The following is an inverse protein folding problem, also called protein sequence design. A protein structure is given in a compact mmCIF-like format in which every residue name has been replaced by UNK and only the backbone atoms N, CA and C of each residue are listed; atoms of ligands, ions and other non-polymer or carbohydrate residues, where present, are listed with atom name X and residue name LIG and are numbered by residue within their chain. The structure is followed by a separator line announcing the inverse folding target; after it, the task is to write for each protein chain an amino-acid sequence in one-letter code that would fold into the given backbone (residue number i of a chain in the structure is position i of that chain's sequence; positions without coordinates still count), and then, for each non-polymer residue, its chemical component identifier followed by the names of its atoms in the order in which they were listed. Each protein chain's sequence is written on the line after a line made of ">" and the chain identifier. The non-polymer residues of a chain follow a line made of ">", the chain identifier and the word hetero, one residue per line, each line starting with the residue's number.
data_IF_613913395767
#
_entry.id   IF_613913395767
#
_cell.length_a   1.000
_cell.length_b   1.000
_cell.length_c   1.000
_cell.angle_alpha   90.00
_cell.angle_beta   90.00
_cell.angle_gamma   90.00
#
_symmetry.space_group_name_H-M   'P 1'
#
loop_
_entity.id
_entity.type
_entity.pdbx_description
1 polymer ?
#
# COMPACT_ATOMS: atom_id res chain seq x y z
N UNK A 1 -5.28 8.56 18.63
CA UNK A 1 -4.71 8.78 19.95
C UNK A 1 -3.48 9.99 19.35
N UNK A 2 -2.12 9.45 19.14
CA UNK A 2 -1.13 10.28 18.81
C UNK A 2 -1.29 11.76 18.27
N UNK A 3 -1.93 11.72 16.79
CA UNK A 3 -2.21 13.14 15.84
C UNK A 3 -3.38 13.94 17.15
N UNK A 4 -3.94 13.43 18.07
CA UNK A 4 -4.70 14.25 18.47
C UNK A 4 -4.08 15.22 19.94
N UNK A 5 -2.67 13.83 20.19
CA UNK A 5 -2.05 14.67 21.14
C UNK A 5 -1.04 15.69 20.69
N UNK A 6 -0.52 15.25 19.67
CA UNK A 6 0.19 16.12 18.72
C UNK A 6 -0.18 17.57 18.66
N UNK A 7 -1.77 17.67 18.17
CA UNK A 7 -2.57 18.97 17.79
C UNK A 7 -2.52 19.72 19.18
N UNK A 8 -3.29 18.84 20.34
CA UNK A 8 -2.97 19.95 21.38
C UNK A 8 -1.78 20.17 21.69
N UNK A 9 -0.90 19.61 21.62
CA UNK A 9 0.63 20.15 21.89
C UNK A 9 1.17 21.57 21.22
N UNK A 10 0.33 22.00 20.12
CA UNK A 10 0.77 23.13 19.75
C UNK A 10 0.05 24.05 20.71
N UNK A 11 -0.55 23.77 21.61
CA UNK A 11 -1.09 24.85 21.81
C UNK A 11 -2.21 25.74 22.34
N UNK A 12 -2.64 25.63 21.34
CA UNK A 12 -4.01 26.30 20.71
C UNK A 12 -5.43 26.01 21.15
N UNK A 13 -5.41 24.51 21.55
CA UNK A 13 -6.71 24.21 21.37
C UNK A 13 -7.55 24.52 22.78
N UNK A 14 -6.71 25.03 24.19
CA UNK A 14 -7.41 25.33 25.08
C UNK A 14 -7.72 24.17 26.16
N UNK A 15 -7.11 23.16 25.94
CA UNK A 15 -7.21 21.29 26.59
C UNK A 15 -5.92 21.54 28.31
N UNK A 16 -6.32 20.70 28.97
CA UNK A 16 -5.79 20.51 29.89
C UNK A 16 -4.87 19.50 29.61
N UNK A 17 -3.63 19.52 30.35
CA UNK A 17 -2.34 18.94 29.65
C UNK A 17 -2.03 17.37 30.79
N UNK A 18 -3.32 17.15 31.09
CA UNK A 18 -3.36 16.02 32.28
C UNK A 18 -4.08 15.13 30.86
N UNK A 19 -5.31 15.40 30.39
CA UNK A 19 -5.82 14.93 28.81
C UNK A 19 -4.93 14.30 27.96
N UNK A 20 -4.34 15.21 27.20
CA UNK A 20 -2.80 14.91 26.67
C UNK A 20 -2.23 14.23 26.86
N UNK A 21 -1.64 14.36 28.24
CA UNK A 21 -0.39 13.10 28.90
C UNK A 21 -1.49 11.43 28.96
N UNK A 22 -3.00 11.65 29.11
CA UNK A 22 -3.70 10.91 29.25
C UNK A 22 -3.68 9.93 27.66
N UNK A 23 -4.25 10.73 26.66
CA UNK A 23 -4.08 10.27 25.24
C UNK A 23 -2.43 8.85 25.01
N UNK A 24 -1.66 9.81 25.69
CA UNK A 24 -0.54 8.94 25.53
C UNK A 24 0.18 7.78 26.56
N UNK A 25 -0.23 7.95 27.49
CA UNK A 25 -0.69 6.73 28.45
C UNK A 25 -1.84 5.66 28.05
N UNK A 26 -2.45 5.81 27.18
CA UNK A 26 -3.28 4.58 26.49
C UNK A 26 -2.54 4.27 25.43
N UNK A 27 -1.87 4.81 24.50
CA UNK A 27 -0.79 4.17 23.88
C UNK A 27 0.40 3.48 24.42
N UNK A 28 0.61 3.90 25.14
CA UNK A 28 2.33 3.06 26.40
C UNK A 28 1.55 1.98 26.72
N UNK A 29 0.33 2.09 27.13
CA UNK A 29 -0.35 0.64 28.22
C UNK A 29 -1.10 0.21 26.99
N UNK A 30 -0.72 0.39 26.00
CA UNK A 30 -1.40 -0.61 24.84
C UNK A 30 -3.23 -0.44 24.97
N UNK A 31 -3.70 0.33 25.41
CA UNK A 31 -5.25 0.43 25.71
C UNK A 31 -5.94 1.33 23.92
N UNK A 32 -6.49 0.45 23.22
CA UNK A 32 -6.82 1.07 21.99
C UNK A 32 -8.79 1.18 22.62
N UNK A 33 -9.26 2.56 22.31
CA UNK A 33 -10.61 2.97 22.36
C UNK A 33 -11.11 1.86 21.13
N UNK A 34 -12.52 1.41 20.85
CA UNK A 34 -13.14 0.46 19.73
C UNK A 34 -13.98 1.34 19.15
N UNK A 35 -13.62 1.92 17.94
CA UNK A 35 -14.36 3.11 17.49
C UNK A 35 -14.65 2.63 15.88
N UNK A 36 -16.70 2.90 15.92
CA UNK A 36 -17.15 2.32 14.49
C UNK A 36 -16.38 2.80 13.43
N UNK A 37 -16.53 2.33 12.38
CA UNK A 37 -16.48 2.80 11.03
C UNK A 37 -16.97 3.79 10.47
N UNK A 38 -18.59 3.66 10.68
CA UNK A 38 -19.51 5.09 10.40
C UNK A 38 -19.58 5.97 10.79
N UNK A 39 -20.13 7.21 10.74
CA UNK A 39 -20.27 8.60 11.36
C UNK A 39 -19.69 9.68 11.79
N UNK A 40 -18.72 9.97 10.09
CA UNK A 40 -17.97 11.02 9.80
C UNK A 40 -18.55 11.63 8.78
N UNK A 41 -18.74 12.67 8.74
CA UNK A 41 -18.51 13.23 6.99
C UNK A 41 -17.48 14.09 6.73
N UNK A 42 -16.61 14.28 8.02
CA UNK A 42 -15.41 15.08 7.91
C UNK A 42 -15.41 16.46 7.54
N UNK A 43 -16.80 16.94 8.05
CA UNK A 43 -17.09 18.57 7.69
C UNK A 43 -16.58 19.33 8.63
N UNK A 44 -17.05 18.83 10.40
CA UNK A 44 -16.41 19.61 11.74
C UNK A 44 -15.25 18.53 12.07
N UNK A 45 -14.55 17.97 11.55
CA UNK A 45 -13.97 16.95 11.97
C UNK A 45 -14.97 15.51 12.14
N UNK A 46 -14.15 14.58 12.84
CA UNK A 46 -14.28 13.19 13.19
C UNK A 46 -14.98 13.18 14.25
N UNK A 47 -16.12 14.15 14.41
CA UNK A 47 -17.24 13.86 15.59
C UNK A 47 -17.33 12.96 16.38
N UNK A 48 -18.19 11.91 15.36
CA UNK A 48 -18.74 10.53 16.01
C UNK A 48 -16.89 9.82 16.62
N UNK A 49 -16.68 9.39 15.53
CA UNK A 49 -15.46 8.44 15.56
C UNK A 49 -14.09 9.24 17.18
N UNK A 50 -14.25 10.57 17.34
CA UNK A 50 -13.49 11.07 18.34
C UNK A 50 -13.89 11.14 19.72
N UNK A 51 -15.62 10.50 19.44
CA UNK A 51 -16.50 10.51 20.79
C UNK A 51 -16.11 9.35 21.64
N UNK A 52 -15.37 8.09 20.76
CA UNK A 52 -15.25 6.98 21.34
C UNK A 52 -14.28 7.20 21.93
N UNK A 53 -12.87 7.72 21.22
CA UNK A 53 -12.08 7.81 22.04
C UNK A 53 -11.98 8.96 23.07
N UNK A 54 -12.74 10.07 23.19
CA UNK A 54 -12.94 10.88 24.13
C UNK A 54 -13.64 10.40 25.62
N UNK A 55 -14.72 9.28 25.18
CA UNK A 55 -15.46 9.19 26.06
C UNK A 55 -14.79 7.71 26.95
N UNK A 56 -13.24 7.30 26.18
CA UNK A 56 -12.82 6.29 26.95
C UNK A 56 -11.76 6.71 27.97
N UNK A 57 -10.99 8.26 27.14
CA UNK A 57 -10.00 9.09 27.82
C UNK A 57 -10.66 9.46 29.37
N UNK A 58 -11.86 10.00 28.97
CA UNK A 58 -12.55 10.71 30.53
C UNK A 58 -13.12 9.54 31.10
N UNK A 59 -13.81 8.09 30.71
CA UNK A 59 -14.33 7.37 31.64
C UNK A 59 -15.36 7.66 32.12
N UNK A 60 -16.20 8.25 31.27
CA UNK A 60 -17.55 8.57 30.51
C UNK A 60 -18.68 7.69 31.86
N UNK A 61 -18.97 6.24 30.84
CA UNK A 61 -19.50 5.44 31.29
C UNK A 61 -19.23 3.87 30.83
N UNK A 62 -19.68 2.82 31.29
CA UNK A 62 -18.87 1.95 30.73
C UNK A 62 -19.69 1.20 29.61
N UNK A 63 -20.28 1.59 28.61
CA UNK A 63 -20.87 1.46 26.94
C UNK A 63 -19.56 1.55 26.32
N UNK A 64 -18.53 2.58 26.93
CA UNK A 64 -17.48 2.46 25.77
C UNK A 64 -16.26 1.40 26.22
N UNK A 65 -16.09 0.87 24.96
CA UNK A 65 -15.14 -0.18 25.36
C UNK A 65 -13.50 0.40 25.04
N UNK A 66 -12.62 -0.62 25.05
CA UNK A 66 -11.16 -0.71 24.82
C UNK A 66 -10.66 -1.75 24.27
N UNK A 67 -9.88 -2.24 23.37
CA UNK A 67 -9.12 -3.66 23.29
C UNK A 67 -7.99 -3.07 24.87
N UNK A 68 -7.75 -3.88 25.39
CA UNK A 68 -6.17 -3.83 26.08
C UNK A 68 -5.78 -4.89 26.01
N UNK A 69 -4.72 -5.20 25.22
CA UNK A 69 -3.44 -6.03 24.96
C UNK A 69 -4.48 -7.10 24.78
N UNK A 70 -4.95 -6.89 23.64
CA UNK A 70 -5.74 -8.24 23.17
C UNK A 70 -7.30 -8.11 23.51
N UNK A 71 -7.58 -7.86 24.70
CA UNK A 71 -9.11 -8.09 25.68
C UNK A 71 -9.43 -6.98 25.30
N UNK A 72 -10.79 -7.34 24.83
CA UNK A 72 -12.24 -6.17 24.83
C UNK A 72 -12.74 -6.25 26.46
N UNK A 73 -12.56 -4.63 27.40
CA UNK A 73 -13.22 -4.39 27.97
C UNK A 73 -13.82 -3.48 28.39
N UNK A 74 -14.63 -3.06 29.44
CA UNK A 74 -15.28 -1.09 29.27
C UNK A 74 -14.05 -0.50 29.61
N UNK A 75 -14.05 0.28 29.45
CA UNK A 75 -13.05 1.64 29.73
C UNK A 75 -12.55 2.00 31.02
N UNK A 76 -13.79 1.91 31.70
CA UNK A 76 -13.91 2.50 33.41
C UNK A 76 -12.71 1.36 34.28
N UNK A 77 -12.97 -0.22 33.65
CA UNK A 77 -11.85 -0.50 34.49
C UNK A 77 -10.47 -1.06 33.64
N UNK A 78 -10.33 -0.73 32.33
CA UNK A 78 -9.36 -0.08 31.91
C UNK A 78 -8.43 0.91 32.58
N UNK A 79 -9.24 1.70 33.20
CA UNK A 79 -8.55 3.03 33.36
C UNK A 79 -8.51 3.04 35.12
N UNK A 80 -8.87 2.23 35.30
CA UNK A 80 -8.41 1.42 36.84
C UNK A 80 -7.12 0.71 36.42
N UNK A 81 -7.18 -0.26 36.05
CA UNK A 81 -6.16 -1.53 35.78
C UNK A 81 -4.86 -0.64 34.92
N UNK A 82 -4.94 0.78 34.49
CA UNK A 82 -3.79 1.23 34.13
C UNK A 82 -3.57 2.52 35.44
N UNK A 83 -4.03 2.60 36.26
CA UNK A 83 -3.87 3.27 37.65
C UNK A 83 -4.15 5.07 37.30
N UNK A 84 -5.78 5.25 36.41
CA UNK A 84 -6.20 6.47 36.32
C UNK A 84 -7.59 6.24 36.75
N UNK A 85 -8.06 7.62 37.01
CA UNK A 85 -9.69 7.89 37.68
C UNK A 85 -10.09 8.25 36.67
N UNK A 86 -11.38 8.28 36.35
CA UNK A 86 -12.19 9.56 35.84
C UNK A 86 -11.90 10.53 35.56
N UNK A 87 -12.04 11.50 34.44
CA UNK A 87 -11.97 13.22 34.64
C UNK A 87 -13.35 13.41 33.95
N UNK A 88 -13.81 15.07 34.90
CA UNK A 88 -14.83 15.78 34.59
C UNK A 88 -14.53 16.67 33.23
N UNK A 89 -15.43 16.68 32.62
CA UNK A 89 -14.92 17.42 31.02
C UNK A 89 -15.17 19.55 31.72
N UNK A 90 -14.29 19.98 31.45
CA UNK A 90 -14.56 21.08 31.42
C UNK A 90 -14.50 22.03 30.11
N UNK A 91 -14.92 23.16 30.49
CA UNK A 91 -15.45 23.97 29.53
C UNK A 91 -14.38 23.43 28.20
N UNK A 92 -15.16 24.16 26.72
CA UNK A 92 -14.20 23.60 25.37
C UNK A 92 -13.53 22.27 25.25
N UNK A 93 -12.95 21.52 26.36
CA UNK A 93 -12.62 20.17 26.41
C UNK A 93 -13.67 19.14 25.51
N UNK A 94 -14.16 19.25 25.71
CA UNK A 94 -15.14 18.27 24.67
C UNK A 94 -14.94 18.51 23.27
N UNK A 95 -15.06 19.82 22.63
CA UNK A 95 -14.88 20.31 21.61
C UNK A 95 -13.36 19.78 21.27
N UNK A 96 -12.33 20.65 21.76
CA UNK A 96 -11.14 20.53 21.82
C UNK A 96 -10.45 18.67 21.76
N UNK A 97 -11.45 17.85 21.78
CA UNK A 97 -10.96 16.27 21.79
C UNK A 97 -11.87 15.67 20.48
N UNK A 98 -13.05 16.32 20.06
CA UNK A 98 -13.45 15.66 19.05
C UNK A 98 -13.76 16.25 17.60
N UNK A 99 -13.47 17.74 17.61
CA UNK A 99 -13.71 18.32 17.05
C UNK A 99 -12.13 18.28 16.24
N UNK A 100 -12.46 18.04 15.06
CA UNK A 100 -10.88 18.00 14.03
C UNK A 100 -10.81 16.71 13.13
N UNK A 101 -9.92 16.48 12.17
CA UNK A 101 -9.43 15.36 11.43
C UNK A 101 -8.49 14.41 11.57
N UNK A 102 -8.36 14.45 13.02
CA UNK A 102 -7.72 12.92 13.54
C UNK A 102 -7.47 11.93 13.18
N UNK A 103 -8.58 11.55 13.06
CA UNK A 103 -9.13 9.81 12.83
C UNK A 103 -8.45 9.72 11.26
N UNK A 104 -9.46 10.39 10.21
CA UNK A 104 -9.08 10.55 8.72
C UNK A 104 -7.50 10.77 8.44
N UNK A 105 -7.20 10.95 9.53
CA UNK A 105 -6.07 12.14 8.41
C UNK A 105 -5.15 10.77 9.21
N UNK A 106 -5.39 9.68 10.49
CA UNK A 106 -4.72 8.59 11.02
C UNK A 106 -4.75 6.83 9.77
N UNK A 107 -5.87 7.30 9.86
CA UNK A 107 -6.36 6.13 8.36
C UNK A 107 -5.27 6.36 6.68
N UNK A 108 -5.73 7.49 6.74
CA UNK A 108 -4.99 8.05 5.39
C UNK A 108 -3.42 7.82 5.85
N UNK A 109 -2.56 8.36 6.85
CA UNK A 109 -0.95 8.20 6.66
C UNK A 109 -0.85 6.48 6.74
N UNK A 110 -2.06 5.64 7.68
CA UNK A 110 -0.88 4.38 7.45
C UNK A 110 -1.77 3.59 5.98
N UNK A 111 -3.08 4.11 5.22
CA UNK A 111 -2.89 3.76 4.10
C UNK A 111 -1.76 4.01 3.25
N UNK A 112 -1.09 5.45 2.88
CA UNK A 112 0.01 5.79 2.22
C UNK A 112 1.06 5.42 2.70
N UNK A 113 1.39 4.63 3.92
CA UNK A 113 2.97 4.18 4.57
C UNK A 113 2.64 2.57 3.66
N UNK A 114 1.55 2.11 4.08
CA UNK A 114 1.21 0.76 3.14
C UNK A 114 1.57 0.85 2.03
N UNK A 115 1.22 1.51 1.27
CA UNK A 115 0.99 1.73 -0.14
C UNK A 115 2.47 2.22 -0.47
N UNK A 116 3.59 2.97 0.41
CA UNK A 116 5.22 2.80 -0.43
C UNK A 116 5.51 1.28 -0.29
N UNK A 117 5.41 0.49 0.73
CA UNK A 117 5.76 -0.65 0.89
C UNK A 117 5.29 -2.00 -0.43
N UNK A 118 3.99 -1.51 -0.80
CA UNK A 118 2.91 -2.59 -1.61
C UNK A 118 4.05 -1.65 -3.19
N UNK A 119 4.03 -0.58 -2.96
CA UNK A 119 4.53 -0.24 -4.65
C UNK A 119 5.88 -0.68 -4.47
N UNK A 120 6.79 -0.87 -3.56
CA UNK A 120 8.03 -1.40 -3.72
C UNK A 120 7.87 -2.79 -3.99
N UNK A 121 7.07 -3.44 -3.47
CA UNK A 121 6.79 -5.15 -3.69
C UNK A 121 6.47 -5.17 -5.08
N UNK A 122 5.89 -4.26 -5.89
CA UNK A 122 4.78 -4.64 -7.11
C UNK A 122 6.39 -3.84 -8.48
N UNK A 123 7.09 -3.47 -8.01
CA UNK A 123 8.18 -3.18 -8.74
C UNK A 123 9.14 -4.55 -8.57
N UNK A 124 9.28 -5.24 -7.38
CA UNK A 124 10.11 -6.57 -7.84
C UNK A 124 9.29 -7.42 -8.55
N UNK A 125 7.62 -7.51 -8.38
CA UNK A 125 6.73 -8.41 -9.01
C UNK A 125 7.11 -8.06 -10.61
N UNK A 126 7.11 -7.10 -10.90
CA UNK A 126 7.77 -6.59 -12.39
C UNK A 126 8.78 -7.22 -12.88
N UNK A 127 9.82 -6.80 -11.67
CA UNK A 127 11.22 -7.46 -11.92
C UNK A 127 11.27 -8.93 -12.48
N UNK A 128 10.30 -9.61 -11.65
CA UNK A 128 9.82 -10.63 -11.76
C UNK A 128 9.74 -11.68 -13.56
N UNK A 129 8.88 -10.49 -13.44
CA UNK A 129 7.64 -11.17 -14.80
C UNK A 129 8.45 -10.37 -15.84
N UNK A 130 9.13 -9.29 -16.03
CA UNK A 130 10.67 -8.95 -16.73
C UNK A 130 11.53 -10.19 -17.17
N UNK A 131 11.96 -10.62 -16.21
CA UNK A 131 13.22 -11.64 -16.21
C UNK A 131 12.25 -12.96 -16.85
N UNK A 132 11.00 -13.45 -16.08
CA UNK A 132 10.59 -14.62 -17.31
C UNK A 132 9.90 -14.48 -18.32
N UNK A 133 9.78 -12.94 -18.83
CA UNK A 133 9.46 -12.52 -20.59
C UNK A 133 10.49 -12.73 -21.79
N UNK A 134 12.21 -12.84 -20.86
CA UNK A 134 13.07 -12.20 -21.36
C UNK A 134 12.58 -11.26 -22.06
N UNK A 135 12.80 -9.75 -20.94
CA UNK A 135 12.45 -8.14 -21.17
C UNK A 135 13.53 -7.76 -22.00
N UNK A 136 13.59 -6.67 -22.05
CA UNK A 136 14.98 -5.96 -22.52
C UNK A 136 14.93 -4.40 -21.47
N UNK A 137 16.48 -4.64 -20.90
CA UNK A 137 17.08 -3.50 -20.26
C UNK A 137 16.61 -2.23 -20.81
N UNK A 138 16.78 -1.82 -22.16
CA UNK A 138 17.12 -0.70 -23.02
C UNK A 138 16.05 0.15 -22.60
N UNK A 139 14.68 0.21 -22.44
CA UNK A 139 13.59 0.88 -21.92
C UNK A 139 14.52 1.72 -20.68
N UNK A 140 15.00 0.99 -19.87
CA UNK A 140 14.93 1.80 -18.68
C UNK A 140 16.71 3.13 -18.90
N UNK A 141 17.08 2.64 -19.91
CA UNK A 141 18.46 3.54 -19.81
C UNK A 141 18.36 5.18 -19.71
N UNK A 142 19.26 5.74 -18.74
CA UNK A 142 19.18 7.10 -18.27
C UNK A 142 19.02 8.09 -19.72
N UNK A 143 19.46 7.86 -20.37
CA UNK A 143 19.24 9.15 -21.63
C UNK A 143 18.06 9.16 -21.90
N UNK A 144 16.90 8.18 -22.10
CA UNK A 144 15.19 8.32 -22.11
C UNK A 144 14.91 9.28 -21.10
N UNK A 145 15.60 9.13 -19.95
CA UNK A 145 14.45 9.64 -18.78
C UNK A 145 14.68 11.12 -18.65
N UNK A 146 16.68 11.04 -18.97
CA UNK A 146 17.27 12.70 -18.77
C UNK A 146 16.51 13.41 -19.67
N UNK A 147 16.09 12.95 -20.95
CA UNK A 147 15.44 14.07 -22.03
C UNK A 147 13.99 14.36 -21.52
N UNK A 148 13.31 13.26 -21.15
CA UNK A 148 11.89 13.62 -20.20
C UNK A 148 12.56 13.35 -18.76
N UNK A 149 12.50 14.40 -18.30
CA UNK A 149 12.60 14.33 -16.96
C UNK A 149 11.81 14.33 -15.67
N UNK A 150 10.12 13.74 -16.29
CA UNK A 150 9.76 13.77 -14.87
C UNK A 150 10.31 12.49 -13.83
N UNK A 151 10.45 13.34 -12.36
CA UNK A 151 11.24 12.75 -11.81
C UNK A 151 10.83 11.34 -11.10
N UNK A 152 9.29 10.81 -10.75
CA UNK A 152 8.81 9.56 -11.36
C UNK A 152 9.58 8.49 -12.18
N UNK A 153 9.50 9.18 -13.36
CA UNK A 153 9.97 9.03 -14.86
C UNK A 153 11.38 8.08 -14.44
N UNK A 154 12.18 8.65 -13.87
CA UNK A 154 13.65 9.11 -13.58
C UNK A 154 13.70 7.65 -12.39
N UNK A 155 12.89 7.62 -11.48
CA UNK A 155 13.10 7.06 -10.00
C UNK A 155 12.75 5.35 -10.86
N UNK A 156 11.11 5.54 -11.31
CA UNK A 156 11.17 3.99 -11.91
C UNK A 156 12.18 3.59 -12.72
N UNK A 157 12.73 3.93 -13.77
CA UNK A 157 14.15 3.73 -14.35
C UNK A 157 14.99 3.21 -13.76
N UNK A 158 15.82 3.93 -13.05
CA UNK A 158 16.59 3.65 -12.14
C UNK A 158 16.45 2.53 -11.28
N UNK A 159 15.41 2.55 -10.57
CA UNK A 159 15.21 1.43 -9.58
C UNK A 159 15.02 0.31 -10.42
N UNK A 160 14.47 -0.13 -11.72
CA UNK A 160 14.34 -0.99 -12.75
C UNK A 160 15.90 -1.78 -13.25
N UNK A 161 16.53 -0.55 -13.64
CA UNK A 161 17.81 -1.12 -13.63
C UNK A 161 18.71 -1.88 -12.45
N UNK A 162 18.30 -1.21 -11.20
CA UNK A 162 18.83 -1.82 -9.89
C UNK A 162 18.45 -3.44 -10.10
N UNK A 163 17.17 -3.29 -10.43
CA UNK A 163 16.56 -4.64 -9.63
C UNK A 163 16.91 -5.79 -10.74
N UNK A 164 17.41 -5.44 -11.82
CA UNK A 164 17.26 -6.00 -13.48
C UNK A 164 19.22 -6.33 -13.30
N UNK A 165 19.90 -5.72 -12.62
CA UNK A 165 21.40 -4.77 -13.12
C UNK A 165 21.96 -6.39 -13.43
N UNK A 166 22.08 -7.46 -12.69
CA UNK A 166 23.21 -9.00 -13.20
C UNK A 166 22.29 -10.21 -13.47
N UNK A 167 20.88 -9.97 -13.52
CA UNK A 167 19.82 -10.80 -14.37
C UNK A 167 20.27 -11.52 -15.61
N UNK A 168 20.80 -12.77 -15.41
CA UNK A 168 20.74 -13.51 -17.03
C UNK A 168 19.49 -13.93 -17.45
N UNK A 169 18.60 -13.73 -17.35
CA UNK A 169 16.84 -13.79 -17.43
C UNK A 169 16.39 -12.36 -18.59
N UNK A 170 17.13 -11.53 -18.96
CA UNK A 170 16.70 -10.46 -19.47
C UNK A 170 17.78 -10.59 -20.54
N UNK A 171 17.03 -10.06 -21.66
CA UNK A 171 18.24 -9.18 -22.99
C UNK A 171 19.24 -7.88 -22.62
N UNK A 172 20.03 -8.06 -22.51
CA UNK A 172 20.94 -6.75 -22.52
C UNK A 172 21.30 -6.23 -23.06
N UNK A 173 20.70 -4.47 -23.28
CA UNK A 173 20.71 -3.78 -24.67
C UNK A 173 20.82 -2.36 -24.17
N UNK A 174 21.47 -2.36 -22.77
CA UNK A 174 22.04 -1.13 -22.69
C UNK A 174 23.13 -0.30 -23.58
N UNK A 175 23.91 -0.92 -24.43
CA UNK A 175 24.86 -0.74 -25.95
C UNK A 175 24.20 -0.29 -26.85
N UNK A 176 22.73 -0.25 -26.74
CA UNK A 176 22.19 -0.02 -27.92
C UNK A 176 21.95 -0.87 -29.13
N UNK A 177 22.43 -2.37 -29.07
CA UNK A 177 22.29 -3.41 -29.85
C UNK A 177 20.95 -4.44 -29.76
N UNK A 178 20.26 -4.66 -31.05
CA UNK A 178 19.33 -5.33 -30.97
C UNK A 178 20.14 -6.92 -31.55
N UNK A 179 20.86 -7.15 -31.67
CA UNK A 179 21.44 -8.29 -31.90
C UNK A 179 21.12 -9.49 -31.83
N UNK A 180 20.50 -9.68 -30.44
CA UNK A 180 20.12 -10.90 -29.88
C UNK A 180 18.78 -11.27 -30.11
N UNK A 181 18.27 -9.87 -30.53
CA UNK A 181 16.41 -9.82 -31.25
C UNK A 181 16.35 -10.17 -32.30
N UNK A 182 17.42 -9.94 -33.45
CA UNK A 182 17.52 -9.55 -34.48
C UNK A 182 17.83 -11.59 -35.11
N UNK A 183 19.13 -11.80 -33.97
CA UNK A 183 19.10 -13.65 -34.32
C UNK A 183 18.15 -14.46 -33.77
N UNK A 184 17.86 -14.02 -33.16
CA UNK A 184 16.55 -15.05 -32.67
C UNK A 184 14.80 -14.84 -33.61
N UNK A 185 15.67 -13.92 -34.57
CA UNK A 185 13.83 -13.75 -35.16
C UNK A 185 12.64 -12.61 -34.35
N UNK A 186 12.73 -12.72 -33.50
CA UNK A 186 11.86 -11.97 -32.19
C UNK A 186 11.76 -10.42 -32.07
N UNK A 187 10.86 -9.86 -31.58
CA UNK A 187 10.23 -8.28 -31.71
C UNK A 187 11.46 -7.90 -31.09
N UNK A 188 12.30 -6.48 -31.70
CA UNK A 188 13.08 -5.66 -31.34
C UNK A 188 12.57 -5.29 -30.26
N UNK A 189 11.49 -4.73 -29.91
CA UNK A 189 10.88 -4.10 -28.57
C UNK A 189 9.93 -4.89 -28.10
N UNK A 190 10.07 -4.86 -27.08
CA UNK A 190 9.19 -4.98 -25.94
C UNK A 190 7.40 -4.46 -26.35
N UNK A 191 6.51 -5.04 -25.52
CA UNK A 191 5.06 -4.67 -25.03
C UNK A 191 5.08 -3.24 -24.39
N UNK A 192 4.16 -2.85 -24.49
CA UNK A 192 4.42 -1.19 -23.59
C UNK A 192 4.05 -1.29 -21.88
N UNK A 193 3.66 -2.72 -21.68
CA UNK A 193 3.75 -2.94 -20.33
C UNK A 193 4.55 -3.35 -20.29
N UNK A 194 6.19 -3.48 -20.82
CA UNK A 194 7.41 -3.16 -20.21
C UNK A 194 7.99 -2.16 -20.73
N UNK A 195 7.97 -1.51 -21.77
CA UNK A 195 8.57 -0.94 -22.52
C UNK A 195 8.34 0.78 -21.81
N UNK A 196 6.80 0.91 -22.13
CA UNK A 196 6.35 2.14 -21.26
C UNK A 196 6.51 2.40 -19.83
N UNK A 197 7.04 1.27 -19.06
CA UNK A 197 6.58 1.39 -17.71
C UNK A 197 7.20 2.44 -16.83
N UNK A 198 8.40 3.24 -17.26
CA UNK A 198 8.64 3.85 -16.89
C UNK A 198 8.04 5.57 -16.44
N UNK A 199 7.18 5.33 -17.31
CA UNK A 199 6.11 6.48 -18.15
C UNK A 199 4.96 6.52 -17.85
N UNK A 200 4.59 5.52 -17.62
CA UNK A 200 3.30 4.67 -17.05
C UNK A 200 3.19 4.99 -15.43
N UNK A 201 4.45 4.52 -14.62
CA UNK A 201 4.29 4.38 -13.18
C UNK A 201 4.82 5.79 -12.65
N UNK A 202 5.28 6.60 -13.36
CA UNK A 202 5.68 8.34 -12.75
C UNK A 202 4.69 8.99 -12.11
N UNK A 203 3.46 8.86 -13.08
CA UNK A 203 2.41 9.62 -12.30
C UNK A 203 2.09 9.88 -10.85
N UNK A 204 2.14 8.38 -10.50
CA UNK A 204 1.62 7.64 -9.56
C UNK A 204 2.42 8.04 -8.16
N UNK A 205 4.05 7.70 -8.80
CA UNK A 205 5.00 8.07 -7.91
C UNK A 205 4.75 9.40 -7.40
N UNK A 206 4.50 10.44 -7.99
CA UNK A 206 4.57 11.55 -7.66
C UNK A 206 3.50 12.04 -7.50
N UNK A 207 2.41 11.26 -7.64
CA UNK A 207 0.98 11.78 -6.66
C UNK A 207 1.06 11.03 -5.03
N UNK A 208 2.00 9.64 -5.13
CA UNK A 208 2.05 9.37 -3.91
C UNK A 208 2.95 9.90 -3.08
N UNK A 209 3.68 10.91 -3.62
CA UNK A 209 4.83 11.77 -2.95
C UNK A 209 3.90 12.97 -2.46
N UNK A 210 3.20 13.67 -3.18
CA UNK A 210 2.49 14.98 -2.88
C UNK A 210 1.15 14.60 -2.08
N UNK A 211 0.66 13.24 -1.91
CA UNK A 211 -0.36 12.73 -1.09
C UNK A 211 0.40 12.77 0.36
N UNK A 212 1.34 12.28 0.47
CA UNK A 212 2.11 11.67 1.54
C UNK A 212 2.33 13.43 2.54
N UNK A 213 3.22 14.25 1.47
CA UNK A 213 3.38 15.92 1.60
C UNK A 213 2.19 16.13 2.63
N UNK A 214 0.68 16.26 1.80
CA UNK A 214 -0.45 16.27 2.56
C UNK A 214 -0.74 15.86 3.17
N UNK A 215 -1.07 14.71 3.68
CA UNK A 215 -0.78 14.05 5.22
C UNK A 215 0.05 14.41 6.08
N UNK A 216 1.22 14.87 5.79
CA UNK A 216 2.15 15.14 6.83
C UNK A 216 1.71 16.21 7.29
N UNK A 217 1.39 17.29 6.44
CA UNK A 217 1.22 18.65 7.05
C UNK A 217 -0.50 18.13 7.84
N UNK A 218 -1.20 17.95 7.55
CA UNK A 218 -2.40 17.38 8.15
C UNK A 218 -1.82 17.40 9.60
N UNK A 219 -0.96 15.67 9.39
CA UNK A 219 -0.23 15.14 10.96
C UNK A 219 -0.01 16.54 11.72
N UNK A 220 0.32 17.47 11.50
CA UNK A 220 1.13 18.62 12.51
C UNK A 220 0.15 19.84 12.02
N UNK A 221 -1.13 19.89 11.84
CA UNK A 221 -2.19 21.10 11.81
C UNK A 221 -2.84 21.36 13.32
N UNK A 222 -2.96 22.12 13.96
CA UNK A 222 -4.35 22.26 14.83
C UNK A 222 -5.41 22.30 14.15
N UNK A 223 -6.15 21.56 14.10
CA UNK A 223 -7.51 20.99 13.39
C UNK A 223 -9.03 21.24 14.44
N UNK A 224 -8.79 21.75 15.78
CA UNK A 224 -9.78 21.94 16.60
C UNK A 224 -10.58 23.35 16.14
N UNK A 225 -11.84 23.52 17.05
CA UNK A 225 -12.27 24.76 16.99
C UNK A 225 -12.95 25.30 18.37
N UNK A 226 -13.56 26.35 18.63
CA UNK A 226 -12.68 27.57 18.40
C UNK A 226 -10.77 27.55 18.49
N UNK A 227 -9.71 28.05 17.91
CA UNK A 227 -8.91 28.05 18.21
C UNK A 227 -8.44 29.46 19.09
N UNK A 228 -7.51 29.06 20.22
CA UNK A 228 -7.02 30.17 20.54
C UNK A 228 -5.72 31.11 20.80
N UNK A 229 -6.06 32.30 20.19
CA UNK A 229 -4.52 32.51 20.59
C UNK A 229 -4.44 33.56 21.95
N UNK A 230 -3.65 32.92 22.61
CA UNK A 230 -3.44 33.34 24.19
C UNK A 230 -2.39 34.72 24.02
N UNK A 231 -1.50 34.70 23.02
CA UNK A 231 -0.54 36.17 23.16
C UNK A 231 -1.29 37.23 23.03
N UNK A 232 -2.59 37.32 21.92
CA UNK A 232 -3.24 38.08 21.68
C UNK A 232 -4.81 37.93 23.08
N UNK A 233 -4.63 37.22 23.28
CA UNK A 233 -6.13 36.91 24.03
C UNK A 233 -7.45 37.02 23.53
N UNK A 234 -7.07 36.09 22.00
CA UNK A 234 -8.61 36.24 21.70
C UNK A 234 -8.15 34.77 21.27
N UNK A 235 -10.15 34.55 21.06
CA UNK A 235 -10.43 32.93 20.18
C UNK A 235 -11.19 33.13 18.93
N UNK A 236 -10.50 32.56 17.64
CA UNK A 236 -11.09 32.25 16.21
C UNK A 236 -12.12 31.29 16.01
N UNK A 237 -13.09 31.74 15.82
CA UNK A 237 -14.10 30.78 14.88
C UNK A 237 -13.54 30.30 13.47
N UNK A 238 -12.89 29.00 13.01
CA UNK A 238 -12.63 28.37 11.83
C UNK A 238 -13.28 27.86 11.58
N UNK A 239 -12.71 26.99 10.35
CA UNK A 239 -12.72 25.71 9.75
C UNK A 239 -11.95 24.59 9.68
N UNK A 240 -10.33 24.55 10.58
CA UNK A 240 -9.40 23.51 10.11
C UNK A 240 -9.57 22.35 10.53
N UNK A 241 -10.72 22.57 10.88
CA UNK A 241 -11.33 20.71 11.33
C UNK A 241 -12.03 19.94 9.63
N UNK A 242 -11.55 20.79 8.76
CA UNK A 242 -12.53 20.31 7.15
C UNK A 242 -11.29 19.86 6.94
N UNK A 243 -11.59 18.60 7.07
CA UNK A 243 -10.72 17.07 5.86
C UNK A 243 -10.43 16.89 4.47
N UNK A 244 -10.82 18.46 3.38
CA UNK A 244 -10.64 17.97 2.10
C UNK A 244 -9.27 17.51 1.28
N UNK A 245 -8.37 17.88 2.00
CA UNK A 245 -6.64 17.37 1.60
C UNK A 245 -6.78 16.14 2.11
N UNK A 246 -7.39 15.11 3.28
CA UNK A 246 -7.70 14.35 3.16
C UNK A 246 -8.28 13.48 1.65
N UNK A 247 -9.64 13.93 1.74
CA UNK A 247 -10.15 12.76 0.83
C UNK A 247 -10.12 12.86 -0.68
N UNK A 248 -9.23 14.33 -0.82
CA UNK A 248 -8.94 14.21 -2.32
C UNK A 248 -7.24 13.63 -2.43
N UNK A 249 -6.74 13.34 -1.64
CA UNK A 249 -5.43 12.55 -1.36
C UNK A 249 -5.85 11.00 -1.20
N UNK A 250 -6.95 10.52 -0.68
CA UNK A 250 -7.44 9.23 -0.63
C UNK A 250 -7.57 8.49 -1.59
N UNK A 251 -8.96 9.79 -2.68
CA UNK A 251 -9.41 9.43 -3.69
C UNK A 251 -8.16 9.45 -4.75
N UNK A 252 -6.89 10.08 -4.68
CA UNK A 252 -5.91 9.95 -5.87
C UNK A 252 -4.94 9.02 -5.15
N UNK A 253 -5.32 8.42 -4.35
CA UNK A 253 -4.30 7.39 -4.07
C UNK A 253 -4.92 6.10 -4.68
N UNK A 254 -6.07 5.52 -4.08
CA UNK A 254 -7.26 4.70 -4.49
C UNK A 254 -7.35 4.42 -6.08
N UNK A 255 -7.36 5.53 -6.64
CA UNK A 255 -6.94 5.35 -8.34
C UNK A 255 -5.54 5.34 -8.70
N UNK A 256 -4.85 5.89 -8.12
CA UNK A 256 -3.45 4.75 -8.73
C UNK A 256 -3.01 3.79 -7.84
N UNK A 257 -3.44 2.87 -6.70
CA UNK A 257 -4.03 1.82 -6.43
C UNK A 257 -4.30 0.65 -7.79
N UNK A 258 -5.39 1.16 -8.20
CA UNK A 258 -6.03 0.13 -8.91
C UNK A 258 -5.43 0.57 -10.32
N UNK A 259 -4.52 1.41 -11.04
CA UNK A 259 -3.76 1.43 -12.19
C UNK A 259 -2.46 0.74 -12.25
N UNK A 260 -1.83 0.82 -10.80
CA UNK A 260 -0.66 -0.16 -10.88
C UNK A 260 -1.09 -1.66 -10.72
N UNK A 261 -2.10 -1.53 -10.22
CA UNK A 261 -2.72 -3.39 -9.67
C UNK A 261 -3.10 -3.93 -11.43
N UNK A 262 -3.55 -2.61 -12.22
CA UNK A 262 -3.70 -3.02 -13.47
C UNK A 262 -2.53 -3.25 -14.64
N UNK A 263 -2.06 -2.58 -14.33
CA UNK A 263 -0.19 -2.35 -14.99
C UNK A 263 0.10 -4.21 -15.07
N UNK A 264 0.30 -4.39 -13.84
CA UNK A 264 1.17 -6.09 -13.04
C UNK A 264 -0.32 -6.79 -13.98
N UNK A 265 -1.37 -6.78 -14.00
CA UNK A 265 -2.26 -7.63 -14.75
C UNK A 265 -2.03 -7.83 -15.73
N UNK A 266 -1.75 -6.80 -16.43
CA UNK A 266 -1.43 -7.00 -17.90
C UNK A 266 0.11 -7.82 -18.51
N UNK A 267 1.11 -7.83 -17.39
CA UNK A 267 1.98 -8.52 -17.13
C UNK A 267 1.73 -10.16 -17.16
N UNK A 268 1.08 -10.09 -16.35
CA UNK A 268 0.10 -12.07 -15.81
C UNK A 268 -0.15 -12.28 -17.47
N UNK A 269 -1.13 -11.61 -17.80
CA UNK A 269 -1.75 -12.31 -19.08
C UNK A 269 -0.47 -11.72 -20.12
N UNK A 270 0.35 -11.96 -19.73
CA UNK A 270 1.43 -12.18 -20.93
C UNK A 270 2.32 -12.82 -20.52
N UNK A 271 2.31 -13.56 -19.37
CA UNK A 271 3.15 -14.70 -18.95
C UNK A 271 2.27 -16.04 -19.13
N UNK A 272 0.89 -15.69 -18.60
CA UNK A 272 0.32 -17.02 -19.19
C UNK A 272 -0.20 -17.53 -20.08
N UNK A 273 0.21 -16.73 -21.29
CA UNK A 273 -0.44 -16.38 -22.65
C UNK A 273 0.87 -17.21 -23.41
N UNK A 274 1.21 -18.20 -24.14
CA UNK A 274 2.08 -19.00 -24.87
C UNK A 274 2.35 -17.52 -26.11
N UNK A 275 1.69 -17.14 -26.92
CA UNK A 275 1.90 -16.40 -27.62
C UNK A 275 2.75 -15.21 -27.34
N UNK A 276 2.55 -14.74 -26.25
CA UNK A 276 3.33 -13.45 -25.63
C UNK A 276 4.17 -13.50 -24.75
N UNK A 277 4.53 -14.84 -24.33
CA UNK A 277 5.11 -15.79 -23.07
C UNK A 277 6.49 -15.75 -23.20
N UNK A 278 6.99 -15.34 -24.40
CA UNK A 278 8.36 -15.96 -24.86
C UNK A 278 8.65 -17.48 -24.87
N UNK A 279 7.95 -18.28 -24.86
CA UNK A 279 7.94 -19.85 -24.86
C UNK A 279 7.84 -20.38 -23.85
N UNK A 280 7.56 -19.74 -22.89
CA UNK A 280 6.67 -20.14 -21.41
C UNK A 280 5.70 -21.34 -21.76
N UNK A 281 5.33 -22.16 -21.06
CA UNK A 281 4.11 -23.16 -21.17
C UNK A 281 2.80 -22.25 -21.11
N UNK A 282 1.71 -22.80 -21.78
CA UNK A 282 0.11 -22.65 -21.35
C UNK A 282 -0.08 -22.48 -19.54
N UNK A 283 -0.78 -21.36 -19.68
CA UNK A 283 -1.11 -21.13 -18.02
C UNK A 283 0.36 -21.82 -17.12
N UNK A 284 1.05 -21.29 -17.53
CA UNK A 284 2.39 -21.85 -16.73
C UNK A 284 2.56 -23.07 -15.98
N UNK A 285 1.85 -24.61 -16.77
CA UNK A 285 1.94 -25.64 -16.65
C UNK A 285 2.76 -26.30 -16.10
N UNK A 286 3.44 -26.75 -15.00
CA UNK A 286 4.43 -27.36 -14.21
C UNK A 286 5.09 -28.99 -14.78
N UNK A 287 4.43 -29.62 -14.69
CA UNK A 287 4.36 -30.78 -15.12
C UNK A 287 3.38 -31.30 -16.50
N UNK A 288 4.78 -31.19 -17.97
CA UNK A 288 3.70 -31.47 -19.24
C UNK A 288 3.13 -32.89 -19.16
N UNK A 289 3.64 -33.70 -18.28
CA UNK A 289 3.51 -35.15 -18.24
C UNK A 289 2.08 -35.60 -17.77
N UNK A 290 1.41 -34.81 -17.47
CA UNK A 290 -0.01 -34.99 -16.84
C UNK A 290 -1.09 -33.76 -17.68
N UNK A 291 -1.55 -34.44 -18.21
CA UNK A 291 -2.26 -33.80 -19.44
C UNK A 291 -3.64 -33.15 -18.54
N UNK A 292 -3.90 -33.21 -17.92
CA UNK A 292 -5.58 -33.22 -16.45
C UNK A 292 -5.05 -31.60 -16.05
N UNK A 293 -3.68 -31.14 -16.20
CA UNK A 293 -2.91 -30.06 -15.18
C UNK A 293 -3.07 -28.75 -15.73
N UNK A 294 -3.66 -27.71 -15.28
CA UNK A 294 -4.34 -26.58 -15.75
C UNK A 294 -3.25 -25.26 -15.27
N UNK A 295 -2.25 -25.56 -14.50
CA UNK A 295 -1.14 -24.89 -13.83
C UNK A 295 -1.84 -23.58 -13.16
N UNK A 296 -1.49 -22.52 -13.42
CA UNK A 296 -2.05 -21.24 -12.67
C UNK A 296 -3.64 -21.09 -13.44
N UNK A 297 -4.39 -21.31 -14.25
CA UNK A 297 -5.18 -20.68 -14.75
C UNK A 297 -6.02 -20.01 -13.54
N UNK A 298 -6.67 -20.81 -12.79
CA UNK A 298 -7.61 -20.32 -11.88
C UNK A 298 -7.09 -19.28 -10.76
N UNK A 299 -5.52 -19.19 -11.10
CA UNK A 299 -4.47 -18.15 -9.67
C UNK A 299 -5.00 -17.38 -11.01
N UNK A 300 -4.50 -16.75 -12.26
CA UNK A 300 -4.70 -16.00 -13.08
C UNK A 300 -6.37 -15.11 -12.72
N UNK A 301 -7.68 -16.28 -13.05
CA UNK A 301 -8.62 -15.89 -12.60
C UNK A 301 -8.95 -14.97 -11.36
N UNK A 302 -8.27 -15.29 -10.13
CA UNK A 302 -8.42 -14.72 -9.13
C UNK A 302 -8.31 -13.24 -9.28
N UNK A 303 -6.96 -13.05 -10.26
CA UNK A 303 -6.42 -11.91 -10.26
C UNK A 303 -7.02 -10.75 -11.06
N UNK A 304 -7.69 -11.64 -11.95
CA UNK A 304 -8.64 -10.53 -12.75
C UNK A 304 -9.92 -10.59 -11.95
N UNK A 305 -10.42 -10.98 -11.33
CA UNK A 305 -11.53 -10.90 -10.52
C UNK A 305 -10.96 -9.58 -9.60
N UNK A 306 -9.65 -9.49 -9.11
CA UNK A 306 -9.97 -8.59 -8.11
C UNK A 306 -9.11 -7.18 -8.60
N UNK A 307 -8.33 -7.19 -9.98
CA UNK A 307 -7.84 -6.21 -10.66
C UNK A 307 -9.37 -5.08 -11.12
N UNK A 308 -10.47 -5.73 -11.39
CA UNK A 308 -11.62 -4.74 -11.92
C UNK A 308 -11.86 -4.05 -10.48
N UNK A 309 -12.12 -4.51 -9.41
CA UNK A 309 -12.25 -4.55 -8.62
C UNK A 309 -11.53 -3.44 -7.36
N UNK A 310 -10.52 -3.13 -7.59
CA UNK A 310 -9.36 -1.85 -7.32
C UNK A 310 -9.75 -0.57 -8.24
N UNK A 311 -10.04 -0.91 -9.24
CA UNK A 311 -10.71 0.21 -9.73
C UNK A 311 -11.51 0.63 -9.76
N UNK A 312 -12.74 0.11 -9.74
CA UNK A 312 -13.68 0.08 -9.15
C UNK A 312 -13.80 1.37 -7.56
N UNK A 313 -12.96 0.63 -6.45
CA UNK A 313 -12.65 1.47 -5.34
C UNK A 313 -11.94 2.84 -6.13
N UNK A 314 -10.95 2.79 -7.19
CA UNK A 314 -10.40 4.27 -7.44
C UNK A 314 -11.21 5.07 -8.29
N UNK A 315 -12.82 5.54 -7.82
CA UNK A 315 -13.54 6.03 -7.92
C UNK A 315 -14.03 7.10 -6.90
N UNK A 316 -13.93 8.36 -7.17
CA UNK A 316 -13.89 9.24 -5.94
C UNK A 316 -14.76 9.31 -5.52
N UNK A 317 -14.71 10.02 -4.13
CA UNK A 317 -15.94 10.13 -2.92
C UNK A 317 -16.34 11.76 -2.62
N UNK A 318 -15.01 11.87 -2.63
CA UNK A 318 -15.08 13.48 -2.39
C UNK A 318 -16.13 14.70 -3.02
N UNK A 319 -16.30 14.45 -4.14
CA UNK A 319 -17.52 14.87 -4.74
C UNK A 319 -19.15 14.64 -4.74
N UNK A 320 -19.03 13.88 -3.81
CA UNK A 320 -20.38 13.01 -3.49
C UNK A 320 -20.97 13.23 -2.07
N UNK A 321 -20.37 14.87 -1.61
CA UNK A 321 -21.19 15.13 -0.64
C UNK A 321 -22.74 15.13 -0.49
N UNK A 322 -23.10 15.00 0.77
CA UNK A 322 -24.39 15.35 0.79
C UNK A 322 -24.68 16.90 1.39
N UNK A 323 -25.27 17.68 0.69
CA UNK A 323 -25.59 19.08 0.80
C UNK A 323 -25.81 19.56 1.86
N UNK A 324 -27.10 18.54 2.58
CA UNK A 324 -28.27 18.83 2.95
C UNK A 324 -27.52 18.12 4.52
N UNK A 325 -25.99 18.15 4.99
CA UNK A 325 -25.69 17.18 6.76
C UNK A 325 -26.00 18.41 7.41
N UNK A 326 -26.47 17.51 8.35
CA UNK A 326 -26.88 18.57 9.50
C UNK A 326 -27.52 19.87 10.08
N UNK A 327 -28.76 19.39 9.31
CA UNK A 327 -29.55 20.83 9.36
C UNK A 327 -29.12 21.70 8.15
N UNK A 328 -28.40 21.38 7.20
CA UNK A 328 -27.76 22.64 6.10
C UNK A 328 -26.32 23.35 6.95
N UNK A 329 -25.95 23.17 7.80
CA UNK A 329 -25.35 24.09 8.58
C UNK A 329 -23.75 23.52 7.58
N UNK A 330 -23.58 22.08 7.59
CA UNK A 330 -22.79 21.18 7.16
C UNK A 330 -22.95 21.43 5.02
N UNK A 331 -23.77 21.72 4.69
CA UNK A 331 -23.99 22.33 3.40
C UNK A 331 -22.82 21.76 2.61
N UNK A 332 -21.25 21.46 2.74
CA UNK A 332 -20.54 21.29 1.41
C UNK A 332 -19.34 20.04 3.31
N UNK A 333 -18.89 19.34 2.80
CA UNK A 333 -18.19 17.95 3.76
C UNK A 333 -17.49 17.50 2.83
N UNK A 334 -16.23 16.66 3.24
CA UNK A 334 -14.89 16.43 2.31
C UNK A 334 -15.33 14.81 2.42
N UNK A 335 -15.80 14.09 3.12
CA UNK A 335 -16.29 12.70 3.45
C UNK A 335 -15.03 11.94 3.37
N UNK A 336 -13.99 13.04 4.11
CA UNK A 336 -12.94 12.19 4.05
C UNK A 336 -12.32 11.09 5.24
N UNK A 337 -12.93 10.32 6.18
CA UNK A 337 -12.94 9.77 6.87
C UNK A 337 -13.49 8.62 6.04
N UNK A 338 -14.57 8.57 5.11
CA UNK A 338 -14.90 7.70 4.15
C UNK A 338 -13.69 7.23 3.30
N UNK A 339 -13.36 8.05 3.14
CA UNK A 339 -12.52 8.06 1.74
C UNK A 339 -11.43 7.35 2.31
N UNK A 340 -10.45 7.77 3.49
CA UNK A 340 -9.82 7.22 3.94
C UNK A 340 -9.74 5.54 4.01
N UNK A 341 -11.15 5.46 4.79
CA UNK A 341 -11.53 4.07 5.27
C UNK A 341 -11.31 2.89 3.71
N UNK A 342 -12.05 3.84 2.65
CA UNK A 342 -11.97 2.89 1.55
C UNK A 342 -10.77 2.90 0.93
N UNK A 343 -9.84 3.68 1.15
CA UNK A 343 -8.51 3.70 1.03
C UNK A 343 -7.72 2.65 1.38
N UNK A 344 -8.14 2.42 3.30
CA UNK A 344 -7.73 1.53 3.31
C UNK A 344 -8.05 -0.23 3.13
N UNK A 345 -8.95 -0.27 2.52
CA UNK A 345 -9.87 -1.43 2.12
C UNK A 345 -9.39 -2.13 0.75
N UNK A 346 -8.66 -0.76 -0.26
CA UNK A 346 -8.07 -1.13 -1.64
C UNK A 346 -6.61 -1.35 -1.49
N UNK A 347 -6.39 -0.71 -0.34
CA UNK A 347 -4.78 -1.97 -0.02
C UNK A 347 -4.70 -2.67 0.52
N UNK A 348 -5.95 -3.59 1.24
CA UNK A 348 -6.19 -5.01 1.73
C UNK A 348 -6.59 -6.00 1.12
N UNK A 349 -7.13 -5.63 -0.23
CA UNK A 349 -7.40 -6.23 -1.28
C UNK A 349 -6.03 -5.85 -2.61
N UNK A 350 -5.15 -4.61 -2.62
CA UNK A 350 -3.77 -4.75 -3.40
C UNK A 350 -2.99 -6.19 -2.69
N UNK A 351 -3.03 -6.27 -1.20
CA UNK A 351 -2.18 -7.11 -0.83
C UNK A 351 -2.20 -8.67 -1.39
N UNK A 352 -3.97 -8.68 -1.73
CA UNK A 352 -4.42 -10.05 -2.75
C UNK A 352 -3.80 -10.01 -3.56
N UNK A 353 -3.88 -9.09 -4.56
CA UNK A 353 -3.71 -9.14 -5.84
C UNK A 353 -2.32 -9.03 -6.36
N UNK A 354 -1.44 -8.65 -5.12
CA UNK A 354 0.30 -8.60 -5.18
C UNK A 354 0.80 -10.29 -5.26
N UNK A 355 -0.33 -10.80 -3.80
CA UNK A 355 0.05 -12.21 -3.48
C UNK A 355 -0.25 -13.40 -4.98
N UNK A 356 -1.32 -13.28 -5.25
CA UNK A 356 -1.49 -13.68 -6.54
C UNK A 356 -0.73 -13.58 -7.43
N UNK A 357 -0.27 -12.28 -7.52
CA UNK A 357 0.45 -11.93 -9.17
C UNK A 357 1.66 -12.32 -8.70
N UNK A 358 2.63 -12.40 -7.76
CA UNK A 358 4.23 -12.83 -7.29
C UNK A 358 3.71 -14.14 -6.93
N UNK A 359 3.30 -15.18 -6.70
CA UNK A 359 3.01 -16.45 -6.77
C UNK A 359 3.24 -16.96 -8.56
N UNK A 360 2.46 -16.25 -8.90
CA UNK A 360 3.00 -16.40 -10.48
C UNK A 360 3.73 -16.00 -11.35
N UNK A 361 4.58 -15.13 -11.19
CA UNK A 361 5.72 -14.46 -11.50
C UNK A 361 7.08 -15.45 -10.51
N UNK A 362 6.86 -15.91 -9.66
CA UNK A 362 7.94 -17.13 -9.12
C UNK A 362 7.29 -18.37 -9.73
N UNK A 363 6.33 -18.85 -10.29
CA UNK A 363 6.07 -20.19 -11.42
C UNK A 363 7.00 -19.72 -12.49
N UNK A 364 6.79 -18.58 -13.09
CA UNK A 364 7.13 -18.15 -14.57
C UNK A 364 8.73 -18.01 -14.54
N UNK A 365 9.37 -17.96 -13.39
CA UNK A 365 10.69 -17.50 -13.72
C UNK A 365 11.45 -19.06 -12.88
N UNK A 366 10.90 -19.86 -12.65
CA UNK A 366 11.67 -21.68 -12.53
C UNK A 366 11.12 -21.80 -13.83
N UNK A 367 9.96 -21.72 -14.54
CA UNK A 367 9.93 -22.35 -15.77
C UNK A 367 10.92 -21.96 -16.56
N UNK A 368 11.32 -20.29 -16.63
CA UNK A 368 12.35 -20.01 -17.69
C UNK A 368 13.86 -20.57 -17.37
N UNK A 369 13.88 -20.92 -16.36
CA UNK A 369 15.06 -21.44 -15.98
C UNK A 369 15.16 -22.57 -16.88
N UNK A 370 14.27 -23.90 -15.98
CA UNK A 370 13.98 -24.33 -17.66
C UNK A 370 14.43 -24.45 -18.50
N UNK A 371 14.21 -23.59 -19.26
CA UNK A 371 13.97 -23.25 -21.07
C UNK A 371 15.48 -22.43 -21.49
N UNK A 372 16.12 -22.12 -19.99
CA UNK A 372 17.73 -21.27 -20.12
C UNK A 372 18.70 -22.42 -20.36
N UNK A 373 18.37 -22.98 -18.68
CA UNK A 373 19.63 -24.19 -18.42
C UNK A 373 19.37 -25.49 -18.00
N UNK A 374 17.78 -26.13 -18.25
CA UNK A 374 17.74 -27.22 -18.01
C UNK A 374 17.18 -27.73 -16.77
N UNK A 375 16.87 -26.56 -15.77
CA UNK A 375 16.72 -26.80 -14.21
C UNK A 375 15.88 -25.94 -13.82
N UNK A 376 15.22 -26.17 -12.51
CA UNK A 376 13.89 -25.27 -12.26
C UNK A 376 14.33 -24.21 -11.39
N UNK A 377 16.00 -24.37 -10.63
CA UNK A 377 15.90 -23.69 -9.20
C UNK A 377 16.55 -22.23 -10.72
N UNK A 378 15.88 -20.92 -10.32
CA UNK A 378 16.46 -19.67 -10.80
C UNK A 378 17.39 -18.75 -10.61
N UNK A 379 17.52 -19.42 -9.19
CA UNK A 379 18.60 -18.59 -8.42
C UNK A 379 19.91 -17.73 -8.64
N UNK A 380 20.34 -18.91 -9.65
CA UNK A 380 21.82 -18.39 -10.15
C UNK A 380 21.71 -17.67 -11.66
N UNK A 381 20.55 -17.41 -12.05
CA UNK A 381 19.75 -16.42 -13.10
C UNK A 381 19.29 -15.31 -12.74
N UNK A 382 18.63 -15.39 -11.92
CA UNK A 382 18.02 -14.21 -11.66
C UNK A 382 18.82 -12.91 -10.77
N UNK A 383 18.81 -11.60 -10.69
CA UNK A 383 19.46 -10.38 -10.07
C UNK A 383 19.68 -10.92 -8.56
N UNK A 384 20.29 -10.49 -8.29
CA UNK A 384 20.36 -10.68 -6.79
C UNK A 384 19.14 -10.08 -5.80
N UNK A 385 18.39 -8.77 -6.69
CA UNK A 385 17.65 -8.20 -5.59
C UNK A 385 16.35 -8.79 -5.78
N UNK A 386 16.09 -9.58 -7.17
CA UNK A 386 14.89 -10.38 -7.26
C UNK A 386 15.08 -11.70 -6.66
N UNK A 387 16.15 -12.39 -6.50
CA UNK A 387 16.05 -13.37 -5.98
C UNK A 387 16.34 -13.20 -4.73
N UNK A 388 16.40 -12.65 -3.65
CA UNK A 388 16.36 -12.09 -1.99
C UNK A 388 14.45 -12.75 -1.98
N UNK A 389 13.77 -11.52 -2.89
CA UNK A 389 12.36 -11.63 -2.75
C UNK A 389 11.87 -13.05 -3.37
N UNK A 390 12.45 -13.40 -4.45
CA UNK A 390 12.17 -15.19 -4.43
C UNK A 390 12.19 -16.41 -3.52
N UNK A 391 13.21 -16.04 -3.08
CA UNK A 391 13.82 -17.03 -1.32
C UNK A 391 12.93 -16.74 -0.56
N UNK A 392 12.60 -15.23 -0.27
CA UNK A 392 12.18 -14.91 0.90
C UNK A 392 10.23 -15.42 0.72
N UNK A 393 9.52 -15.41 -0.43
CA UNK A 393 7.91 -16.27 -0.67
C UNK A 393 8.72 -17.22 -0.78
N UNK A 394 9.35 -18.29 -1.28
CA UNK A 394 9.76 -19.83 -1.20
C UNK A 394 9.66 -20.41 0.47
N UNK A 395 10.57 -19.77 1.30
CA UNK A 395 10.75 -19.94 2.38
C UNK A 395 9.32 -19.91 3.53
N UNK A 396 9.15 -18.84 2.79
CA UNK A 396 7.50 -17.82 3.83
C UNK A 396 6.16 -19.03 3.98
N UNK A 397 6.07 -20.07 2.38
CA UNK A 397 5.17 -21.01 1.78
C UNK A 397 5.25 -22.19 1.86
N UNK A 398 6.54 -21.91 2.24
CA UNK A 398 7.35 -23.41 2.76
C UNK A 398 7.35 -24.25 2.13
N UNK A 399 7.74 -23.64 0.58
CA UNK A 399 8.07 -24.93 -0.67
C UNK A 399 9.42 -25.11 -1.47
N UNK A 400 10.07 -25.74 -0.98
CA UNK A 400 11.22 -25.94 -1.34
C UNK A 400 11.77 -25.88 -2.68
N UNK A 401 13.16 -25.15 -3.08
CA UNK A 401 13.32 -24.56 -4.79
C UNK A 401 14.05 -25.75 -4.69
N UNK A 402 13.84 -26.61 -5.79
CA UNK A 402 14.19 -27.44 -6.47
C UNK A 402 15.17 -27.51 -7.93
N UNK A 403 15.59 -28.03 -8.07
CA UNK A 403 16.20 -28.34 -9.64
C UNK A 403 15.66 -29.20 -10.72
N UNK A 404 14.51 -30.15 -9.89
CA UNK A 404 13.37 -30.86 -10.64
C UNK A 404 12.19 -30.59 -10.85
N UNK A 405 11.91 -29.72 -9.89
CA UNK A 405 10.07 -29.51 -10.24
C UNK A 405 10.03 -27.68 -9.91
N UNK A 406 9.56 -27.06 -11.07
CA UNK A 406 8.98 -26.29 -10.06
C UNK A 406 8.45 -25.59 -9.41
N UNK A 407 7.73 -24.56 -8.45
CA UNK A 407 7.20 -24.00 -7.31
C UNK A 407 5.86 -25.03 -7.64
N UNK A 408 4.87 -24.95 -8.84
CA UNK A 408 3.58 -25.44 -9.01
C UNK A 408 4.46 -26.76 -9.68
N UNK A 409 3.92 -28.02 -9.77
CA UNK A 409 4.39 -29.21 -10.39
C UNK A 409 3.19 -29.81 -11.13
N UNK A 410 2.26 -30.49 -10.09
CA UNK A 410 1.16 -30.49 -10.26
C UNK A 410 -0.17 -29.94 -9.40
N UNK A 411 -1.33 -29.35 -10.13
CA UNK A 411 -2.10 -28.66 -9.91
C UNK A 411 -2.83 -29.48 -8.31
N UNK A 412 -2.76 -30.88 -8.19
CA UNK A 412 -3.15 -31.52 -6.92
C UNK A 412 -2.17 -31.66 -5.66
N UNK A 413 -1.33 -30.92 -6.04
CA UNK A 413 -0.18 -30.71 -4.76
C UNK A 413 -0.18 -29.98 -3.75
N UNK A 414 -0.87 -28.96 -3.67
CA UNK A 414 -0.80 -27.46 -3.49
C UNK A 414 -2.33 -27.01 -2.95
N UNK A 415 -2.41 -26.23 -1.88
CA UNK A 415 -3.87 -24.95 -1.50
C UNK A 415 -3.61 -23.54 -2.51
N UNK A 416 -3.61 -23.22 -3.01
CA UNK A 416 -2.88 -21.95 -3.65
C UNK A 416 -3.31 -20.77 -3.14
N UNK A 417 -4.80 -21.01 -2.44
CA UNK A 417 -5.67 -19.90 -1.65
C UNK A 417 -4.61 -19.90 -0.29
N UNK A 418 -4.05 -20.74 0.31
CA UNK A 418 -3.58 -20.71 1.69
C UNK A 418 -1.97 -20.02 1.17
N UNK A 419 -1.41 -19.99 -0.03
CA UNK A 419 0.04 -19.39 -0.22
C UNK A 419 -0.51 -18.07 -0.37
N UNK A 420 -1.59 -17.60 -0.75
CA UNK A 420 -1.84 -16.29 -1.39
C UNK A 420 -2.20 -15.46 -0.06
N UNK A 421 -2.79 -16.19 1.25
CA UNK A 421 -3.09 -15.67 2.42
C UNK A 421 -1.72 -15.24 3.26
N UNK A 422 -1.28 -16.73 3.33
CA UNK A 422 0.29 -16.41 3.71
C UNK A 422 1.05 -15.43 3.27
N UNK A 423 1.37 -15.00 1.58
CA UNK A 423 1.90 -13.84 1.28
C UNK A 423 1.49 -12.40 1.51
N UNK A 424 -0.30 -12.66 1.14
CA UNK A 424 -0.36 -11.11 1.42
C UNK A 424 -0.60 -10.61 2.93
N UNK A 425 -0.95 -11.52 3.90
CA UNK A 425 -0.62 -11.15 5.51
C UNK A 425 0.80 -10.84 5.29
N UNK A 426 1.91 -11.04 4.95
CA UNK A 426 3.12 -10.55 5.29
C UNK A 426 3.90 -9.56 4.30
N UNK A 427 2.93 -9.32 3.22
CA UNK A 427 3.58 -7.76 2.34
C UNK A 427 4.04 -6.97 3.31
N UNK A 428 3.11 -6.74 4.32
CA UNK A 428 3.42 -4.76 5.09
C UNK A 428 3.84 -5.56 6.18
N UNK A 429 4.37 -6.62 6.47
CA UNK A 429 5.25 -6.85 8.08
C UNK A 429 6.41 -6.43 7.83
N UNK A 430 6.27 -5.47 8.51
CA UNK A 430 8.59 -4.65 8.65
C UNK A 430 9.33 -6.11 9.14
N UNK A 431 8.69 -6.87 9.99
CA UNK A 431 9.87 -7.96 10.20
C UNK A 431 9.56 -9.38 9.62
N UNK A 432 9.11 -8.89 8.34
CA UNK A 432 9.12 -10.31 7.67
C UNK A 432 10.27 -10.24 6.74
N UNK A 433 10.86 -11.75 6.42
CA UNK A 433 11.63 -11.92 4.98
C UNK A 433 11.40 -10.66 3.92
N UNK A 434 10.24 -11.06 3.67
CA UNK A 434 9.68 -10.61 2.15
C UNK A 434 9.87 -8.66 2.45
N UNK A 435 9.79 -8.61 3.96
CA UNK A 435 9.51 -6.82 4.02
C UNK A 435 11.01 -6.71 3.35
N UNK A 436 12.45 -7.22 3.94
CA UNK A 436 13.37 -7.29 4.16
C UNK A 436 14.23 -6.96 2.41
N UNK A 437 13.40 -8.18 1.58
CA UNK A 437 14.03 -8.18 0.39
C UNK A 437 14.04 -7.25 -0.43
N UNK A 438 12.67 -6.43 0.00
CA UNK A 438 12.16 -5.26 -0.67
C UNK A 438 13.24 -3.78 -0.21
N UNK A 439 13.65 -3.70 0.85
CA UNK A 439 13.95 -2.53 2.03
C UNK A 439 15.15 -1.51 1.11
N UNK A 440 15.75 -2.51 0.51
CA UNK A 440 16.15 -1.22 -0.29
C UNK A 440 15.51 -0.69 -1.41
N UNK A 441 14.66 -0.58 -2.18
CA UNK A 441 13.90 -0.42 -3.01
C UNK A 441 12.84 0.65 -1.98
N UNK A 442 12.29 0.23 -0.66
CA UNK A 442 11.56 0.96 -0.69
C UNK A 442 12.22 2.20 0.19
N UNK A 443 13.57 2.05 0.79
CA UNK A 443 14.11 3.04 1.19
C UNK A 443 14.15 4.15 0.17
N UNK A 444 14.85 3.66 -0.81
CA UNK A 444 15.05 4.60 -2.18
C UNK A 444 13.74 5.56 -2.70
N UNK A 445 12.10 4.78 -2.64
CA UNK A 445 11.41 5.60 -2.43
C UNK A 445 10.71 6.62 -1.21
N UNK A 446 11.44 6.30 -0.39
CA UNK A 446 10.98 7.68 0.30
C UNK A 446 11.81 8.48 0.84
N UNK A 447 13.32 7.96 0.52
CA UNK A 447 14.22 8.68 0.56
C UNK A 447 14.19 10.15 -0.90
N UNK A 448 13.96 9.89 -1.75
CA UNK A 448 13.45 10.95 -3.15
C UNK A 448 12.10 11.32 -2.53
N UNK A 449 11.58 11.28 -1.69
CA UNK A 449 10.33 12.28 -1.47
C UNK A 449 10.85 13.52 -1.06
N UNK A 450 12.14 13.85 -0.62
CA UNK A 450 12.74 15.02 0.08
C UNK A 450 13.66 15.71 -0.89
N UNK A 451 14.02 15.01 -1.59
CA UNK A 451 14.95 15.74 -3.32
C UNK A 451 14.27 16.84 -4.13
N UNK A 452 12.82 16.84 -4.50
CA UNK A 452 12.03 17.54 -5.18
C UNK A 452 10.85 18.15 -4.05
#
# INVERSE_FOLDING_TARGET
>A
MLLRANSHLLGVSGIRMEITSRLLKFIQDNVTPLIPEFGSVGASGDLVPLTYIAGSIYGINESFHVDFCGRRMNALDALNEIGLTKLDLQPKEGLAMINGSSMMTATAALAIYDFYILFAVTLHAHALAIQALLGNNQPFHPFLHHVKPHFGQKYIARTMLDLLSDSKMINNCLDGSHQQALNANKLVQDRYSIRAMPQYLAPFVEGLHECARTIEIEMNSANDNPLIDAENQKAYSGANFFGEHISTSMDRLRYSVGLVAKHLDVQIAQLVTPEFSNGLPDCLIGNPQREVNMGVKGLQLCGNSIMPYLLFYGQSVADKYATHAEQYNQNINSLGQTSANLARHSISVMKQHLATSLLICIQGVDLRSKLIQNTYDPRNLLSEQTRQIYQAIRDLIQVPIREDKSYIWNDNEQSLDEHIAIVAQNLTNEGSSLFKAIQPTFKQLIDDRHSH
#
